data_IF_340530743611
#
_entry.id   IF_340530743611
#
_cell.length_a   1.000
_cell.length_b   1.000
_cell.length_c   1.000
_cell.angle_alpha   90.00
_cell.angle_beta   90.00
_cell.angle_gamma   90.00
#
_symmetry.space_group_name_H-M   'P 1'
#
loop_
_entity.id
_entity.type
_entity.pdbx_description
1 polymer ?
#
# COMPACT_ATOMS: atom_id res chain seq x y z
N UNK A 1 -48.42 -33.12 23.05
CA UNK A 1 -47.29 -33.48 22.27
C UNK A 1 -47.00 -32.88 21.78
N UNK A 2 -45.62 -32.19 22.64
CA UNK A 2 -44.42 -31.34 22.51
C UNK A 2 -43.31 -32.30 21.86
N UNK A 3 -43.18 -31.84 20.26
CA UNK A 3 -42.12 -32.31 19.72
C UNK A 3 -40.86 -31.95 19.99
N UNK A 4 -39.89 -32.83 20.39
CA UNK A 4 -38.70 -32.37 21.20
C UNK A 4 -38.32 -32.14 19.35
N UNK A 5 -37.27 -30.81 19.20
CA UNK A 5 -36.48 -30.95 18.49
C UNK A 5 -35.45 -31.58 18.40
N UNK A 6 -34.94 -32.21 17.38
CA UNK A 6 -33.58 -33.47 18.11
C UNK A 6 -32.34 -32.22 17.39
N UNK A 7 -31.99 -31.95 18.42
CA UNK A 7 -30.64 -31.21 17.80
C UNK A 7 -29.58 -32.34 17.73
N UNK A 8 -29.71 -32.86 16.30
CA UNK A 8 -28.22 -32.88 15.70
C UNK A 8 -27.22 -32.85 15.73
N UNK A 9 -26.32 -32.72 16.70
CA UNK A 9 -24.83 -32.57 16.60
C UNK A 9 -24.39 -32.35 15.62
N UNK A 10 -23.78 -31.40 14.61
CA UNK A 10 -23.09 -31.54 13.23
C UNK A 10 -22.27 -32.10 14.06
N UNK A 11 -21.34 -32.90 12.98
CA UNK A 11 -20.11 -33.99 12.63
C UNK A 11 -19.05 -32.76 12.61
N UNK A 12 -18.50 -32.94 13.65
CA UNK A 12 -16.86 -31.98 13.41
C UNK A 12 -16.40 -32.26 12.28
N UNK A 13 -15.81 -30.91 11.88
CA UNK A 13 -14.54 -31.43 10.49
C UNK A 13 -13.79 -32.45 10.32
N UNK A 14 -13.70 -33.32 9.22
CA UNK A 14 -12.52 -34.19 9.18
C UNK A 14 -11.46 -33.40 8.52
N UNK A 15 -10.58 -33.22 8.81
CA UNK A 15 -9.57 -32.21 8.42
C UNK A 15 -8.16 -32.92 8.05
N UNK A 16 -8.10 -34.24 8.49
CA UNK A 16 -7.29 -35.16 7.74
C UNK A 16 -7.73 -36.02 6.24
N UNK A 17 -9.42 -36.10 6.27
CA UNK A 17 -10.17 -36.30 5.18
C UNK A 17 -9.39 -34.77 3.77
N UNK A 18 -10.27 -33.77 4.20
CA UNK A 18 -9.28 -32.06 3.13
C UNK A 18 -8.14 -32.33 2.82
N UNK A 19 -7.12 -32.84 4.10
CA UNK A 19 -5.95 -32.28 3.89
C UNK A 19 -5.20 -33.54 2.66
N UNK A 20 -5.79 -34.57 2.67
CA UNK A 20 -5.79 -35.49 2.09
C UNK A 20 -5.62 -35.41 0.56
N UNK A 21 -6.79 -34.55 0.36
CA UNK A 21 -7.55 -33.99 -1.09
C UNK A 21 -6.27 -33.05 -1.92
N UNK A 22 -5.98 -32.12 -1.09
CA UNK A 22 -4.85 -31.05 -1.13
C UNK A 22 -3.47 -31.89 -1.51
N UNK A 23 -2.68 -32.94 -0.68
CA UNK A 23 -2.24 -33.72 -1.13
C UNK A 23 -2.17 -34.77 -2.31
N UNK A 24 -3.84 -35.05 -2.78
CA UNK A 24 -3.97 -35.52 -3.96
C UNK A 24 -3.98 -34.77 -4.96
N UNK A 25 -3.37 -33.60 -4.83
CA UNK A 25 -3.69 -32.39 -5.75
C UNK A 25 -4.83 -31.76 -6.35
N UNK A 26 -6.29 -32.46 -5.83
CA UNK A 26 -7.83 -31.46 -6.02
C UNK A 26 -7.51 -30.35 -6.07
N UNK A 27 -8.37 -29.74 -6.57
CA UNK A 27 -8.54 -28.23 -7.20
C UNK A 27 -9.51 -27.54 -5.88
N UNK A 28 -9.32 -26.17 -5.24
CA UNK A 28 -10.12 -25.67 -4.21
C UNK A 28 -11.58 -26.12 -4.98
N UNK A 29 -12.05 -25.94 -5.90
CA UNK A 29 -13.45 -26.16 -6.36
C UNK A 29 -13.61 -27.14 -5.78
N UNK A 30 -13.37 -28.38 -6.44
CA UNK A 30 -13.51 -29.99 -6.06
C UNK A 30 -13.54 -30.05 -4.62
N UNK A 31 -12.16 -29.22 -3.61
CA UNK A 31 -12.75 -29.16 -2.08
C UNK A 31 -13.98 -29.13 -1.56
N UNK A 32 -13.66 -27.96 -2.08
CA UNK A 32 -15.45 -26.98 -2.10
C UNK A 32 -16.62 -27.83 -2.46
N UNK A 33 -16.66 -28.28 -3.20
CA UNK A 33 -17.85 -29.04 -3.46
C UNK A 33 -18.20 -30.41 -2.43
N UNK A 34 -17.06 -31.26 -2.35
CA UNK A 34 -16.76 -32.02 -1.26
C UNK A 34 -17.13 -31.45 0.31
N UNK A 35 -17.08 -30.33 0.47
CA UNK A 35 -17.25 -29.59 1.76
C UNK A 35 -18.70 -29.25 1.96
N UNK A 36 -19.33 -28.77 0.95
CA UNK A 36 -20.47 -28.22 0.88
C UNK A 36 -21.54 -29.99 0.63
N UNK A 37 -21.05 -31.14 0.32
CA UNK A 37 -22.04 -32.48 0.31
C UNK A 37 -21.66 -33.03 1.19
N UNK A 38 -20.66 -32.56 2.49
CA UNK A 38 -20.58 -33.08 3.72
C UNK A 38 -21.40 -31.97 4.88
N UNK A 39 -21.94 -30.87 4.21
CA UNK A 39 -23.40 -30.71 4.93
C UNK A 39 -22.41 -29.16 5.94
N UNK A 40 -20.89 -28.90 5.66
CA UNK A 40 -20.72 -27.58 6.29
C UNK A 40 -20.96 -26.59 5.91
N UNK A 41 -21.02 -25.58 6.69
CA UNK A 41 -21.47 -24.14 6.75
C UNK A 41 -20.63 -23.30 5.91
N UNK A 42 -20.92 -22.11 5.48
CA UNK A 42 -19.67 -21.07 5.05
C UNK A 42 -18.84 -20.61 5.82
N UNK A 43 -18.85 -20.49 6.86
CA UNK A 43 -18.05 -20.24 8.27
C UNK A 43 -17.05 -21.79 8.44
N UNK A 44 -17.70 -22.84 8.69
CA UNK A 44 -16.86 -24.41 8.72
C UNK A 44 -15.95 -23.65 7.70
N UNK A 45 -16.42 -23.90 6.24
CA UNK A 45 -15.47 -23.78 4.79
C UNK A 45 -14.46 -23.02 4.78
N UNK A 46 -15.22 -21.75 5.37
CA UNK A 46 -13.97 -20.50 5.82
C UNK A 46 -12.41 -20.70 6.51
N UNK A 47 -13.66 -21.26 7.67
CA UNK A 47 -12.03 -22.16 8.98
C UNK A 47 -11.69 -22.77 8.72
N UNK A 48 -11.81 -23.77 8.11
CA UNK A 48 -10.60 -24.84 7.09
C UNK A 48 -9.53 -24.24 6.75
N UNK A 49 -10.21 -23.42 4.90
CA UNK A 49 -9.31 -22.26 4.43
C UNK A 49 -8.00 -21.63 4.98
N UNK A 50 -8.76 -20.84 6.28
CA UNK A 50 -7.80 -19.96 7.31
C UNK A 50 -6.79 -20.59 7.79
N UNK A 51 -7.37 -22.49 8.52
CA UNK A 51 -6.29 -22.86 9.12
C UNK A 51 -5.63 -23.63 7.99
N UNK A 52 -5.59 -24.06 6.94
CA UNK A 52 -4.61 -24.58 6.21
C UNK A 52 -3.55 -23.77 5.59
N UNK A 53 -4.14 -22.88 5.15
CA UNK A 53 -3.29 -21.17 4.51
C UNK A 53 -2.34 -21.08 5.36
N UNK A 54 -2.79 -20.58 6.64
CA UNK A 54 -1.62 -20.43 7.79
C UNK A 54 -0.66 -21.32 8.34
N UNK A 55 -1.22 -22.68 8.21
CA UNK A 55 0.09 -23.79 8.28
C UNK A 55 0.77 -23.99 7.28
N UNK A 56 0.29 -23.87 5.76
CA UNK A 56 1.12 -23.98 4.33
C UNK A 56 2.41 -22.41 4.75
N UNK A 57 0.90 -21.35 5.14
CA UNK A 57 2.43 -20.49 5.34
C UNK A 57 3.66 -20.66 6.49
N UNK A 58 3.14 -20.52 7.50
CA UNK A 58 4.02 -21.17 9.01
C UNK A 58 5.38 -22.02 8.19
N UNK A 59 4.89 -23.49 8.00
CA UNK A 59 6.18 -24.24 6.89
C UNK A 59 6.72 -23.66 6.34
N UNK A 60 6.02 -22.72 5.48
CA UNK A 60 6.71 -21.77 3.87
C UNK A 60 7.70 -20.99 4.86
N UNK A 61 7.28 -20.30 5.68
CA UNK A 61 8.04 -18.90 6.72
C UNK A 61 9.30 -19.83 7.79
N UNK A 62 9.07 -20.80 8.07
CA UNK A 62 10.06 -21.90 8.06
C UNK A 62 11.24 -22.56 7.91
N UNK A 63 10.98 -23.15 6.80
CA UNK A 63 11.46 -23.49 5.43
C UNK A 63 11.74 -23.20 4.41
N UNK A 64 11.20 -21.63 4.23
CA UNK A 64 11.57 -21.43 2.55
C UNK A 64 13.36 -21.00 2.69
N UNK A 65 13.82 -22.18 1.94
CA UNK A 65 15.47 -21.80 0.66
C UNK A 65 15.27 -20.65 0.28
N UNK A 66 16.40 -19.67 0.79
CA UNK A 66 16.60 -18.83 0.25
C UNK A 66 16.06 -18.56 -1.42
N UNK A 67 16.97 -19.55 -2.05
CA UNK A 67 17.44 -19.37 -3.22
C UNK A 67 16.04 -20.23 -4.31
N UNK A 68 15.59 -20.87 -4.12
CA UNK A 68 14.19 -21.29 -4.57
C UNK A 68 12.46 -20.68 -4.41
N UNK A 69 12.30 -19.88 -4.87
CA UNK A 69 11.00 -19.04 -4.35
C UNK A 69 9.81 -19.84 -5.36
N UNK A 70 10.08 -20.50 -6.31
CA UNK A 70 9.37 -21.18 -7.08
C UNK A 70 8.99 -22.53 -6.29
N UNK A 71 9.67 -22.94 -5.78
CA UNK A 71 8.99 -24.02 -4.78
C UNK A 71 7.99 -23.75 -3.87
N UNK A 72 8.50 -22.57 -3.25
CA UNK A 72 8.18 -21.86 -1.74
C UNK A 72 6.22 -21.82 -2.58
N UNK A 73 6.59 -20.65 -4.02
CA UNK A 73 5.24 -20.89 -4.34
C UNK A 73 4.25 -22.02 -4.81
N UNK A 74 4.93 -22.52 -5.09
CA UNK A 74 4.20 -24.10 -5.60
C UNK A 74 3.73 -24.63 -4.21
N UNK A 75 4.26 -24.59 -3.09
CA UNK A 75 4.28 -25.54 -1.83
C UNK A 75 2.96 -24.77 -0.78
N UNK A 76 2.68 -23.82 -1.54
CA UNK A 76 1.32 -22.89 -0.61
C UNK A 76 0.29 -22.40 -1.43
N UNK A 77 0.25 -21.97 -3.17
CA UNK A 77 0.02 -21.91 -3.84
C UNK A 77 -1.62 -22.44 -3.41
N UNK A 78 -1.89 -23.96 -3.64
CA UNK A 78 -2.78 -24.51 -3.54
C UNK A 78 -3.69 -24.12 -2.06
N UNK A 79 -3.52 -23.29 -1.25
CA UNK A 79 -3.89 -23.07 -0.34
C UNK A 79 -4.33 -21.85 0.06
N UNK A 80 -3.74 -20.99 -1.12
CA UNK A 80 -3.88 -19.43 -1.24
C UNK A 80 -5.47 -19.24 -1.54
N UNK A 81 -6.14 -18.25 -1.20
CA UNK A 81 -7.09 -17.50 -2.22
C UNK A 81 -6.79 -16.16 -2.42
N UNK A 82 -6.98 -15.64 -3.59
CA UNK A 82 -7.17 -14.36 -4.15
C UNK A 82 -7.70 -14.19 -4.99
N UNK A 83 -8.97 -13.11 -5.23
CA UNK A 83 -8.71 -12.81 -6.34
C UNK A 83 -8.37 -11.71 -7.52
N UNK A 84 -7.58 -12.16 -8.38
CA UNK A 84 -6.66 -10.92 -9.32
C UNK A 84 -7.73 -10.26 -9.70
N UNK A 85 -7.43 -8.76 -10.43
CA UNK A 85 -8.50 -8.12 -10.68
C UNK A 85 -9.33 -7.39 -9.79
N UNK A 86 -9.57 -7.71 -8.62
CA UNK A 86 -10.52 -6.74 -7.68
C UNK A 86 -10.49 -5.88 -7.94
N UNK A 87 -12.38 -5.29 -8.50
CA UNK A 87 -12.06 -4.07 -9.04
C UNK A 87 -12.75 -3.66 -7.74
N UNK A 88 -11.79 -2.50 -7.51
CA UNK A 88 -11.63 -1.28 -6.06
C UNK A 88 -13.28 -0.90 -6.31
N UNK A 89 -13.97 -0.77 -5.59
CA UNK A 89 -15.41 -0.18 -5.74
C UNK A 89 -14.95 1.21 -6.29
N UNK A 90 -16.25 1.54 -6.92
CA UNK A 90 -16.22 2.79 -8.09
C UNK A 90 -16.30 4.28 -7.20
N UNK A 91 -15.60 5.36 -7.24
CA UNK A 91 -14.89 6.19 -6.95
C UNK A 91 -15.78 7.29 -6.92
N UNK A 92 -17.40 7.79 -6.01
CA UNK A 92 -18.33 8.60 -6.39
C UNK A 92 -17.31 10.04 -7.22
N UNK A 93 -18.51 10.35 -7.74
CA UNK A 93 -17.36 11.76 -8.25
C UNK A 93 -17.68 13.07 -7.42
N UNK A 94 -19.08 12.87 -6.06
CA UNK A 94 -18.91 13.63 -5.17
C UNK A 94 -17.92 12.56 -3.87
N UNK A 95 -17.18 12.56 -3.56
CA UNK A 95 -16.87 12.23 -2.41
C UNK A 95 -18.15 12.04 -1.07
N UNK A 96 -18.50 11.12 -0.31
CA UNK A 96 -19.01 11.19 0.85
C UNK A 96 -19.01 11.89 1.87
N UNK A 97 -19.51 12.44 2.63
CA UNK A 97 -19.06 13.37 3.96
C UNK A 97 -18.47 11.97 5.32
N UNK A 98 -17.09 12.64 5.31
CA UNK A 98 -16.49 11.73 6.29
C UNK A 98 -15.42 10.83 5.48
N UNK A 99 -15.87 10.33 4.60
CA UNK A 99 -14.52 9.23 3.69
C UNK A 99 -13.15 10.11 3.42
N UNK A 100 -12.34 9.49 3.65
CA UNK A 100 -10.50 9.71 3.44
C UNK A 100 -10.79 9.17 1.83
N UNK A 101 -10.43 10.00 0.63
CA UNK A 101 -10.04 10.06 -0.73
C UNK A 101 -8.60 9.35 -0.84
N UNK A 102 -8.38 8.16 -1.28
CA UNK A 102 -6.72 7.61 -1.31
C UNK A 102 -6.59 8.08 -2.37
N UNK A 103 -5.23 8.87 -3.16
CA UNK A 103 -4.61 8.74 -4.44
C UNK A 103 -3.24 8.22 -4.01
N UNK A 104 -3.04 6.92 -4.86
CA UNK A 104 -1.86 5.60 -4.85
C UNK A 104 -0.93 6.15 -6.30
N UNK A 105 -0.13 6.02 -5.63
CA UNK A 105 1.05 5.99 -6.93
C UNK A 105 2.03 5.49 -6.50
N UNK A 106 3.21 4.99 -7.25
CA UNK A 106 4.62 4.14 -7.52
C UNK A 106 5.38 3.84 -8.50
N UNK A 107 6.65 4.43 -7.95
CA UNK A 107 7.34 3.65 -9.12
C UNK A 107 6.99 4.65 -10.54
N UNK A 108 7.63 5.80 -9.83
CA UNK A 108 7.38 7.14 -11.15
C UNK A 108 8.98 7.50 -11.79
N UNK A 109 9.64 6.76 -11.13
CA UNK A 109 11.24 6.62 -11.80
C UNK A 109 11.79 8.38 -12.16
N UNK A 110 11.04 9.16 -11.91
CA UNK A 110 11.69 10.83 -11.76
C UNK A 110 10.76 11.09 -13.38
N UNK A 111 9.88 10.83 -13.58
CA UNK A 111 9.34 10.39 -14.43
C UNK A 111 7.66 11.12 -14.49
N UNK A 112 7.79 11.64 -13.24
CA UNK A 112 6.53 12.15 -13.00
C UNK A 112 5.39 13.19 -13.64
N UNK A 113 6.43 14.08 -14.22
CA UNK A 113 5.29 14.64 -15.48
C UNK A 113 4.77 14.30 -16.51
N UNK A 114 5.18 13.45 -16.93
CA UNK A 114 4.59 12.52 -18.06
C UNK A 114 3.17 10.97 -17.84
N UNK A 115 2.88 11.23 -16.07
CA UNK A 115 1.98 10.60 -15.36
C UNK A 115 1.13 10.64 -15.99
N UNK A 116 -0.35 10.20 -16.43
CA UNK A 116 -2.05 10.18 -15.99
C UNK A 116 -2.54 10.95 -15.20
N UNK A 117 -3.05 12.42 -15.32
CA UNK A 117 -3.54 13.25 -14.48
C UNK A 117 -3.71 13.18 -13.13
N UNK A 118 -3.17 13.22 -12.34
CA UNK A 118 -3.37 12.82 -10.23
C UNK A 118 -4.69 13.42 -10.52
N UNK A 119 -5.69 12.92 -9.62
CA UNK A 119 -7.00 12.96 -9.67
C UNK A 119 -7.29 13.83 -8.04
N UNK A 120 -8.16 14.28 -7.69
CA UNK A 120 -8.42 15.20 -6.50
C UNK A 120 -8.62 13.68 -5.01
N UNK A 121 -7.42 13.81 -4.82
CA UNK A 121 -7.88 13.40 -3.13
C UNK A 121 -7.66 14.04 -1.78
N UNK A 122 -7.75 13.36 -0.50
CA UNK A 122 -7.53 14.04 0.64
C UNK A 122 -5.89 13.73 0.61
N UNK A 123 -6.05 12.59 0.47
CA UNK A 123 -4.00 11.91 0.88
C UNK A 123 -3.38 11.20 -0.25
N UNK A 124 -2.45 11.80 -0.63
CA UNK A 124 -1.30 10.64 -1.79
C UNK A 124 -0.22 10.11 -0.98
N UNK A 125 -0.40 8.84 -1.79
CA UNK A 125 0.44 8.05 -1.28
C UNK A 125 1.52 7.49 -2.56
N UNK A 126 2.55 7.77 -1.96
CA UNK A 126 3.50 6.92 -2.69
C UNK A 126 4.13 5.85 -2.47
N UNK A 127 4.73 4.71 -3.34
CA UNK A 127 5.21 3.35 -2.75
C UNK A 127 6.47 3.92 -2.82
N UNK A 128 7.50 4.30 -3.09
CA UNK A 128 8.73 3.70 -3.36
C UNK A 128 9.12 4.35 -5.10
N UNK A 129 10.42 4.19 -5.21
CA UNK A 129 11.25 4.55 -6.71
C UNK A 129 10.26 5.67 -7.29
N UNK A 130 10.17 7.07 -6.70
CA UNK A 130 9.84 8.27 -7.11
C UNK A 130 11.30 8.95 -7.82
N UNK A 131 12.65 8.29 -7.52
CA UNK A 131 13.61 9.05 -8.18
C UNK A 131 14.18 7.73 -9.10
N UNK A 132 15.03 8.05 -10.16
CA UNK A 132 15.84 6.84 -10.80
C UNK A 132 17.26 6.71 -10.46
N UNK A 133 17.88 7.08 -9.40
CA UNK A 133 18.72 7.33 -9.12
C UNK A 133 19.15 7.94 -7.64
N UNK A 134 18.10 8.54 -6.69
CA UNK A 134 18.10 9.55 -5.88
C UNK A 134 18.94 10.41 -6.04
N UNK A 135 19.36 11.12 -6.92
CA UNK A 135 19.99 12.33 -7.16
C UNK A 135 19.52 13.51 -6.20
N UNK A 136 19.89 14.52 -5.91
CA UNK A 136 18.94 15.53 -5.14
C UNK A 136 18.55 16.53 -6.23
N UNK A 137 18.79 16.34 -7.60
CA UNK A 137 18.12 17.32 -8.24
C UNK A 137 16.63 16.72 -8.64
N UNK A 138 16.78 14.78 -8.60
CA UNK A 138 15.24 14.30 -9.12
C UNK A 138 14.74 14.24 -7.91
N UNK A 139 14.96 14.70 -6.49
CA UNK A 139 14.27 14.43 -4.76
C UNK A 139 13.84 16.07 -5.14
N UNK A 140 14.39 16.62 -5.75
CA UNK A 140 13.90 18.04 -5.74
C UNK A 140 12.87 18.36 -7.04
N UNK A 141 12.98 18.15 -7.81
CA UNK A 141 12.17 18.19 -9.13
C UNK A 141 11.07 17.21 -8.57
N UNK A 142 10.39 16.12 -8.28
CA UNK A 142 9.45 15.55 -7.56
C UNK A 142 8.93 15.83 -6.02
N UNK A 143 9.72 16.50 -5.43
CA UNK A 143 9.36 17.31 -4.45
C UNK A 143 8.54 18.44 -4.60
N UNK A 144 9.06 19.11 -5.62
CA UNK A 144 8.41 20.60 -6.40
C UNK A 144 7.03 19.92 -7.00
N UNK A 145 7.03 18.90 -7.96
CA UNK A 145 6.11 18.22 -8.61
C UNK A 145 4.78 17.96 -7.00
N UNK A 146 4.97 17.55 -5.95
CA UNK A 146 4.12 17.14 -4.79
C UNK A 146 3.56 18.67 -4.59
N UNK A 147 3.97 19.86 -4.65
CA UNK A 147 3.93 20.92 -4.40
C UNK A 147 3.18 21.65 -4.88
N UNK A 148 2.64 21.06 -6.34
CA UNK A 148 1.33 21.18 -7.24
C UNK A 148 0.58 20.72 -6.74
N UNK A 149 0.30 19.86 -5.79
CA UNK A 149 -0.48 19.02 -5.96
C UNK A 149 -1.80 19.02 -4.46
N UNK A 150 -3.06 19.04 -5.10
CA UNK A 150 -3.63 19.98 -3.51
C UNK A 150 -4.36 18.66 -2.44
N UNK A 151 -4.04 17.76 -2.66
CA UNK A 151 -3.60 16.91 -1.39
C UNK A 151 -3.27 17.72 -0.42
N UNK A 152 -4.61 17.42 0.63
CA UNK A 152 -4.00 17.58 2.08
C UNK A 152 -3.26 17.18 2.60
N UNK A 153 -2.70 15.67 2.70
CA UNK A 153 -2.02 14.79 3.30
C UNK A 153 -0.85 14.32 1.59
N UNK A 154 0.46 14.22 2.25
CA UNK A 154 1.14 13.65 0.92
C UNK A 154 2.41 12.27 2.21
N UNK A 155 2.04 11.45 1.75
CA UNK A 155 3.13 10.62 2.44
C UNK A 155 3.88 9.70 1.37
N UNK A 156 5.18 9.71 1.65
CA UNK A 156 6.09 8.91 0.78
C UNK A 156 6.98 7.83 1.35
N UNK A 157 7.16 6.76 0.79
CA UNK A 157 8.22 5.69 1.41
C UNK A 157 9.25 5.53 0.48
N UNK A 158 10.22 5.15 0.48
CA UNK A 158 11.48 4.92 -0.53
C UNK A 158 11.05 3.25 -1.19
N UNK A 159 12.25 3.08 -2.21
CA UNK A 159 12.31 1.99 -2.86
C UNK A 159 13.94 1.50 -3.08
N UNK A 160 14.10 0.64 -4.07
CA UNK A 160 15.48 0.47 -4.72
C UNK A 160 16.19 1.53 -4.94
N UNK A 161 15.45 2.61 -6.31
CA UNK A 161 16.03 4.00 -7.10
C UNK A 161 16.36 4.90 -5.52
N UNK A 162 15.87 4.83 -4.85
CA UNK A 162 16.38 6.10 -4.01
C UNK A 162 17.76 6.19 -3.12
N UNK A 163 18.79 5.63 -3.71
CA UNK A 163 19.64 4.93 -2.98
C UNK A 163 20.67 6.14 -2.32
N UNK A 164 20.04 6.93 -2.21
CA UNK A 164 20.66 8.58 -1.24
C UNK A 164 19.64 8.29 0.30
N UNK A 165 18.62 7.42 0.68
CA UNK A 165 17.83 7.83 1.41
C UNK A 165 18.41 6.37 2.35
N UNK A 166 19.20 5.17 1.38
CA UNK A 166 19.61 3.99 2.85
C UNK A 166 21.23 4.52 3.06
N UNK A 167 21.20 5.11 3.73
CA UNK A 167 22.51 5.68 4.47
C UNK A 167 23.97 4.41 4.41
N UNK A 168 23.18 3.33 4.75
CA UNK A 168 24.57 2.48 4.57
C UNK A 168 24.88 1.47 3.27
N UNK A 169 23.79 1.86 2.66
CA UNK A 169 24.16 1.52 1.00
C UNK A 169 25.30 2.53 0.55
N UNK A 170 24.72 3.88 0.44
CA UNK A 170 24.58 4.75 -0.68
C UNK A 170 26.35 5.34 0.17
N UNK A 171 27.23 5.18 0.87
CA UNK A 171 28.12 5.44 1.72
C UNK A 171 29.69 4.73 0.59
N UNK A 172 28.94 3.30 0.25
CA UNK A 172 29.87 2.84 -0.26
C UNK A 172 29.04 2.65 -1.94
N UNK A 173 28.46 2.96 -2.36
CA UNK A 173 27.96 3.03 -3.84
C UNK A 173 27.44 3.90 -4.49
N UNK A 174 27.50 5.27 -4.19
CA UNK A 174 27.51 6.23 -4.29
C UNK A 174 28.01 7.00 -5.72
N UNK A 175 28.95 6.25 -6.13
CA UNK A 175 30.03 6.46 -7.55
C UNK A 175 29.23 5.79 -8.89
N UNK A 176 28.48 4.63 -8.31
CA UNK A 176 28.03 3.82 -9.60
C UNK A 176 27.11 4.55 -10.22
N UNK A 177 26.32 5.55 -9.18
CA UNK A 177 24.84 6.05 -9.38
C UNK A 177 25.29 7.29 -10.72
N UNK A 178 26.98 7.71 -10.72
CA UNK A 178 27.50 8.82 -11.53
C UNK A 178 26.99 10.10 -10.44
N UNK A 179 27.02 10.01 -9.43
CA UNK A 179 26.72 10.99 -8.23
C UNK A 179 28.21 11.75 -7.93
N UNK A 180 27.99 13.30 -8.25
CA UNK A 180 29.96 13.97 -8.30
C UNK A 180 30.72 13.83 -7.01
N UNK A 181 30.18 13.72 -6.45
CA UNK A 181 30.01 13.49 -4.90
C UNK A 181 29.48 12.85 -4.01
N UNK A 182 30.35 12.09 -2.74
CA UNK A 182 29.15 11.79 -1.88
C UNK A 182 28.29 12.99 -1.04
N UNK A 183 26.94 12.71 -1.10
CA UNK A 183 26.09 13.54 -0.05
C UNK A 183 26.15 13.18 0.81
N UNK A 184 25.52 14.01 2.31
CA UNK A 184 24.49 13.48 3.42
C UNK A 184 23.36 13.34 2.78
N UNK A 185 23.30 11.83 3.34
CA UNK A 185 21.82 11.11 2.84
C UNK A 185 20.57 12.13 3.97
N UNK A 186 20.96 12.81 5.07
CA UNK A 186 20.00 13.53 5.89
C UNK A 186 19.58 14.83 5.19
N UNK A 187 20.85 15.23 4.79
CA UNK A 187 20.17 16.69 3.99
C UNK A 187 19.75 16.18 2.41
N UNK A 188 20.21 15.15 1.84
CA UNK A 188 18.73 14.64 0.55
C UNK A 188 17.39 14.53 1.22
N UNK A 189 17.48 13.85 2.00
CA UNK A 189 16.40 13.43 2.76
C UNK A 189 15.21 14.76 3.74
N UNK A 190 16.25 15.76 3.65
CA UNK A 190 15.61 16.74 4.25
C UNK A 190 15.29 17.81 3.03
N UNK A 191 15.29 17.67 1.67
CA UNK A 191 15.00 18.51 0.34
C UNK A 191 13.00 17.76 -0.20
N UNK A 192 12.55 16.71 0.58
CA UNK A 192 11.27 16.68 0.66
C UNK A 192 10.62 17.06 1.42
N UNK A 193 10.23 18.00 1.13
CA UNK A 193 9.53 19.25 2.42
C UNK A 193 7.86 18.84 2.35
N UNK A 194 7.50 18.78 0.68
CA UNK A 194 6.21 18.54 0.44
C UNK A 194 5.51 17.40 0.88
N UNK A 195 5.99 16.19 1.72
CA UNK A 195 5.37 15.45 2.07
C UNK A 195 6.20 14.52 3.60
N UNK A 196 5.82 13.99 4.33
CA UNK A 196 5.91 13.19 5.23
C UNK A 196 6.36 11.48 4.39
N UNK A 197 7.66 11.76 4.77
CA UNK A 197 8.74 10.55 4.33
C UNK A 197 8.62 9.43 5.78
N UNK A 198 8.10 8.06 5.65
CA UNK A 198 8.13 7.21 6.31
C UNK A 198 9.06 6.27 5.87
N UNK A 199 9.83 5.62 6.80
CA UNK A 199 10.65 4.35 6.69
C UNK A 199 10.62 4.08 8.32
N UNK A 200 10.04 2.43 7.94
CA UNK A 200 9.86 1.49 9.32
C UNK A 200 8.95 2.46 10.57
N UNK A 201 8.16 2.98 10.01
CA UNK A 201 7.29 4.38 10.93
C UNK A 201 6.11 4.50 10.51
N UNK A 202 5.07 4.90 11.26
CA UNK A 202 3.84 4.50 11.67
C UNK A 202 3.34 6.24 11.51
N UNK A 203 2.11 6.44 10.80
CA UNK A 203 1.50 7.75 11.12
C UNK A 203 -0.20 7.52 10.63
N UNK A 204 -0.62 8.22 11.80
CA UNK A 204 -2.28 8.47 11.65
C UNK A 204 -2.70 9.96 11.25
N UNK A 205 -3.56 9.09 9.74
CA UNK A 205 -4.00 10.01 9.25
C UNK A 205 -5.67 10.42 9.25
N UNK A 206 -6.96 10.83 9.44
CA UNK A 206 -7.88 10.97 9.60
C UNK A 206 -8.54 9.78 10.59
N UNK A 207 -7.79 9.21 11.37
CA UNK A 207 -7.93 8.18 12.28
C UNK A 207 -7.22 6.86 11.56
N UNK A 208 -6.78 6.79 10.52
CA UNK A 208 -5.78 5.69 9.80
C UNK A 208 -4.67 5.72 10.41
N UNK A 209 -4.43 4.30 10.83
CA UNK A 209 -2.88 4.26 10.92
C UNK A 209 -2.55 3.57 10.04
N UNK A 210 -1.20 4.42 9.20
CA UNK A 210 -0.55 4.27 7.90
C UNK A 210 1.15 3.99 8.31
N UNK A 211 1.43 2.68 8.09
CA UNK A 211 2.77 1.84 8.37
C UNK A 211 3.33 2.02 6.66
N UNK A 212 4.98 3.02 6.88
CA UNK A 212 5.48 2.64 5.60
C UNK A 212 6.59 2.07 6.14
N UNK A 213 7.73 1.38 4.52
CA UNK A 213 8.81 0.12 4.79
C UNK A 213 9.03 0.33 3.53
N UNK A 214 10.54 0.58 3.46
CA UNK A 214 10.96 0.75 2.00
C UNK A 214 11.92 -0.96 2.20
N UNK A 215 12.20 -1.29 2.70
CA UNK A 215 12.78 -2.63 2.72
C UNK A 215 12.12 -3.92 1.51
N UNK A 216 13.18 -4.73 1.42
CA UNK A 216 12.68 -5.57 0.05
C UNK A 216 13.68 -7.21 0.48
N UNK A 217 13.30 -8.34 -0.35
CA UNK A 217 14.18 -9.04 -0.55
C UNK A 217 14.86 -9.42 -1.69
N UNK A 218 16.20 -9.40 -1.35
CA UNK A 218 17.33 -8.49 -2.38
C UNK A 218 17.34 -9.26 -3.78
N UNK A 219 16.68 -8.02 -4.34
CA UNK A 219 17.40 -8.05 -6.01
C UNK A 219 17.86 -7.60 -6.80
N UNK A 220 19.17 -8.01 -7.28
CA UNK A 220 20.68 -7.60 -7.55
C UNK A 220 21.30 -6.99 -6.79
N UNK A 221 21.94 -5.83 -6.89
CA UNK A 221 23.01 -5.14 -5.52
C UNK A 221 22.16 -3.40 -5.97
N UNK A 222 20.94 -3.09 -5.04
CA UNK A 222 20.27 -1.64 -4.73
C UNK A 222 20.50 -1.76 -3.08
N UNK A 223 19.99 -0.11 -3.37
CA UNK A 223 19.14 0.21 -1.98
C UNK A 223 18.13 -0.61 -1.18
N UNK A 224 18.31 -0.71 0.40
CA UNK A 224 17.01 -1.13 1.05
C UNK A 224 17.20 -2.90 0.66
N UNK A 225 17.76 -3.34 0.00
CA UNK A 225 17.96 -4.69 -0.44
C UNK A 225 18.71 -5.17 1.08
N UNK A 226 17.85 -6.59 1.36
CA UNK A 226 18.06 -7.34 2.34
C UNK A 226 18.17 -8.99 2.13
N UNK A 227 18.86 -9.67 2.39
CA UNK A 227 18.62 -10.86 1.78
C UNK A 227 17.70 -11.92 2.15
N UNK A 228 16.75 -12.41 1.32
CA UNK A 228 15.65 -13.19 1.45
C UNK A 228 15.73 -14.59 2.74
N UNK A 229 14.38 -13.82 3.31
CA UNK A 229 14.48 -14.71 4.69
C UNK A 229 16.00 -14.76 5.86
N UNK A 230 16.73 -13.88 5.55
CA UNK A 230 17.50 -13.42 6.76
C UNK A 230 16.74 -12.83 7.67
N UNK A 231 17.49 -13.09 9.03
CA UNK A 231 17.13 -12.68 10.41
C UNK A 231 16.53 -10.92 9.81
N UNK A 232 17.32 -10.28 9.95
CA UNK A 232 17.18 -8.72 9.46
C UNK A 232 16.18 -8.18 8.83
N UNK A 233 15.67 -9.12 7.38
CA UNK A 233 14.46 -8.84 6.59
C UNK A 233 13.22 -9.11 7.70
N UNK A 234 12.99 -10.46 8.07
CA UNK A 234 12.36 -11.01 8.88
C UNK A 234 12.22 -9.94 10.50
N UNK A 235 13.14 -9.46 11.06
CA UNK A 235 13.12 -8.27 11.94
C UNK A 235 12.23 -7.08 11.71
N UNK A 236 12.63 -6.77 10.12
CA UNK A 236 11.87 -5.58 9.56
C UNK A 236 10.34 -5.51 9.38
N UNK A 237 9.90 -7.04 9.03
CA UNK A 237 8.31 -7.35 9.47
C UNK A 237 7.86 -7.83 10.42
N UNK A 238 8.61 -8.07 11.29
CA UNK A 238 8.02 -8.52 12.66
C UNK A 238 7.73 -7.16 13.43
N UNK A 239 8.47 -6.03 12.79
CA UNK A 239 8.65 -4.53 13.49
C UNK A 239 7.15 -3.82 13.59
N UNK A 240 6.86 -4.52 12.26
CA UNK A 240 5.46 -3.78 11.92
C UNK A 240 4.20 -4.44 13.26
N UNK A 241 3.49 -3.00 13.18
CA UNK A 241 2.56 -3.29 14.31
C UNK A 241 1.10 -4.14 13.74
N UNK A 242 0.29 -4.74 14.35
CA UNK A 242 -0.39 -5.39 14.28
C UNK A 242 -2.09 -4.78 13.95
N UNK A 243 -1.88 -3.36 14.32
CA UNK A 243 -3.00 -2.32 14.32
C UNK A 243 -2.85 -1.38 12.71
N UNK A 244 -2.81 -1.60 11.82
CA UNK A 244 -2.35 -1.18 10.85
C UNK A 244 -3.31 -0.87 9.87
N UNK A 245 -4.15 -0.10 9.42
CA UNK A 245 -4.94 -0.25 8.87
C UNK A 245 -4.22 -0.07 6.79
N UNK A 246 -3.41 0.73 6.77
CA UNK A 246 -2.84 0.65 5.77
C UNK A 246 -1.75 0.39 5.59
N UNK A 247 -1.24 -0.87 5.39
CA UNK A 247 0.18 -1.09 4.92
C UNK A 247 0.96 -0.43 3.48
N UNK A 248 1.87 0.25 3.95
CA UNK A 248 3.31 0.33 2.55
C UNK A 248 4.08 -0.14 2.47
N UNK A 249 4.46 -1.14 1.95
CA UNK A 249 6.02 -1.55 1.42
C UNK A 249 6.41 -1.40 -0.45
N UNK A 250 7.62 -0.99 -0.24
CA UNK A 250 8.19 -0.89 -1.87
C UNK A 250 7.93 -2.55 -2.29
N UNK A 251 8.66 -3.29 -1.90
CA UNK A 251 8.14 -4.75 -2.46
C UNK A 251 6.81 -5.49 -2.10
N UNK A 252 6.25 -6.18 -3.69
CA UNK A 252 4.83 -7.19 -2.95
C UNK A 252 5.48 -8.79 -2.07
N UNK A 253 4.19 -8.88 -1.61
CA UNK A 253 4.20 -9.93 -0.78
C UNK A 253 4.21 -11.20 -1.87
N UNK A 254 4.23 -12.27 -1.14
CA UNK A 254 4.42 -13.24 -2.45
C UNK A 254 2.92 -13.58 -2.67
N UNK A 255 3.03 -14.02 -4.01
CA UNK A 255 1.58 -14.26 -4.96
C UNK A 255 0.70 -13.00 -4.89
N UNK A 256 1.21 -11.76 -4.91
CA UNK A 256 0.43 -10.70 -4.88
C UNK A 256 0.82 -9.51 -5.45
N UNK A 257 0.67 -9.24 -7.33
CA UNK A 257 1.26 -8.21 -7.79
C UNK A 257 2.88 -8.41 -7.95
N UNK A 258 3.11 -10.06 -7.81
CA UNK A 258 4.34 -10.13 -8.22
C UNK A 258 5.32 -11.40 -9.12
N UNK A 259 4.48 -11.11 -10.24
CA UNK A 259 4.21 -11.61 -11.33
C UNK A 259 5.20 -10.98 -12.25
N UNK A 260 6.77 -11.57 -12.17
CA UNK A 260 8.20 -11.78 -13.32
C UNK A 260 8.30 -12.16 -13.94
N UNK A 261 7.10 -12.25 -15.78
CA UNK A 261 7.29 -12.84 -16.39
C UNK A 261 6.42 -14.42 -16.08
N UNK A 262 7.23 -15.44 -16.11
CA UNK A 262 6.95 -16.47 -15.36
C UNK A 262 7.40 -16.66 -13.70
N UNK A 263 7.86 -15.83 -13.19
CA UNK A 263 8.72 -16.36 -11.72
C UNK A 263 7.62 -15.65 -10.68
N UNK A 264 8.01 -15.53 -9.66
CA UNK A 264 8.17 -14.99 -8.45
C UNK A 264 8.74 -14.31 -7.69
N UNK A 265 8.35 -13.18 -7.17
CA UNK A 265 9.86 -12.51 -6.82
C UNK A 265 8.77 -11.75 -5.33
N UNK A 266 8.10 -11.79 -5.05
CA UNK A 266 7.59 -11.14 -3.61
C UNK A 266 7.53 -12.14 -2.59
N UNK A 267 7.66 -11.20 -1.64
CA UNK A 267 8.11 -11.97 -0.30
C UNK A 267 7.53 -12.74 0.49
N UNK A 268 7.58 -14.20 1.37
CA UNK A 268 6.59 -15.13 1.82
C UNK A 268 6.86 -14.39 3.49
N UNK A 269 7.91 -14.22 3.56
CA UNK A 269 7.51 -13.56 5.32
C UNK A 269 7.02 -12.17 5.77
N UNK A 270 6.80 -11.66 4.45
CA UNK A 270 6.15 -10.42 4.26
C UNK A 270 4.29 -11.00 4.48
N UNK A 271 4.09 -11.95 3.37
CA UNK A 271 3.18 -12.05 3.28
C UNK A 271 2.53 -12.87 4.65
N UNK A 272 3.14 -13.70 5.75
CA UNK A 272 2.90 -14.13 6.59
C UNK A 272 3.06 -13.12 7.44
N UNK A 273 3.36 -12.13 8.07
CA UNK A 273 2.94 -11.05 8.35
C UNK A 273 1.27 -10.32 8.22
N UNK A 274 1.39 -10.58 7.08
CA UNK A 274 0.17 -9.71 6.80
C UNK A 274 -0.64 -10.81 7.04
N UNK A 275 -1.46 -11.92 6.58
CA UNK A 275 -2.52 -13.09 6.26
C UNK A 275 -2.67 -13.34 8.06
N UNK A 276 -1.57 -13.21 8.57
CA UNK A 276 -1.13 -13.57 10.10
C UNK A 276 -1.61 -13.13 11.39
N UNK A 277 -0.96 -11.29 11.00
CA UNK A 277 -0.50 -10.66 12.22
C UNK A 277 -1.41 -9.45 11.91
N UNK A 278 -0.84 -9.15 10.70
CA UNK A 278 -1.51 -7.39 10.63
C UNK A 278 -2.52 -7.06 10.02
N UNK A 279 -3.49 -8.11 8.74
CA UNK A 279 -4.63 -7.77 8.73
C UNK A 279 -5.13 -6.47 7.94
N UNK A 280 -4.30 -5.75 7.56
CA UNK A 280 -4.62 -4.25 7.23
C UNK A 280 -5.73 -4.02 5.93
N UNK A 281 -6.32 -2.89 6.00
CA UNK A 281 -7.26 -3.02 4.83
C UNK A 281 -6.94 -3.24 3.52
N UNK A 282 -5.81 -2.74 3.17
CA UNK A 282 -5.18 -1.69 2.39
C UNK A 282 -3.48 -2.47 2.27
N UNK A 283 -2.93 -3.14 1.30
CA UNK A 283 -1.64 -3.00 1.53
C UNK A 283 -1.07 -2.82 -0.31
N UNK A 284 -0.45 -1.39 0.27
CA UNK A 284 -0.26 -0.69 -1.16
C UNK A 284 1.46 -0.95 -1.16
N UNK A 285 1.76 -1.18 -2.56
CA UNK A 285 3.45 -1.34 -3.10
C UNK A 285 3.39 -1.22 -4.61
N UNK A 286 4.86 -1.33 -5.20
CA UNK A 286 5.15 -1.16 -6.10
C UNK A 286 6.09 -2.09 -6.86
N UNK A 287 7.04 -2.00 -7.50
CA UNK A 287 8.18 -2.55 -7.30
C UNK A 287 8.70 -3.85 -8.72
N UNK A 288 7.35 -3.42 -9.09
CA UNK A 288 7.11 -5.21 -9.83
C UNK A 288 6.22 -4.85 -10.67
N UNK A 289 6.54 -3.70 -11.85
CA UNK A 289 5.77 -3.41 -13.28
C UNK A 289 5.11 -3.63 -14.20
N UNK A 290 5.11 -5.33 -13.83
CA UNK A 290 4.07 -6.45 -14.63
C UNK A 290 3.05 -6.77 -13.58
N UNK A 291 3.39 -6.61 -12.50
CA UNK A 291 2.62 -6.94 -11.32
C UNK A 291 1.08 -5.64 -11.14
N UNK A 292 1.14 -4.72 -12.05
CA UNK A 292 0.26 -3.46 -11.54
C UNK A 292 -0.83 -3.94 -11.50
N UNK A 293 -1.79 -3.64 -10.96
CA UNK A 293 -3.34 -3.60 -10.44
C UNK A 293 -3.65 -4.32 -9.22
N UNK A 294 -4.50 -5.11 -8.40
CA UNK A 294 -5.26 -5.61 -7.09
C UNK A 294 -5.79 -6.90 -7.59
N UNK A 295 -5.78 -7.15 -5.83
CA UNK A 295 -6.24 -8.42 -5.93
C UNK A 295 -6.69 -8.46 -4.07
N UNK A 296 -7.60 -9.27 -3.84
CA UNK A 296 -8.30 -9.54 -2.86
C UNK A 296 -8.32 -10.90 -2.08
N UNK A 297 -7.90 -11.10 -0.78
CA UNK A 297 -7.74 -12.50 -0.10
C UNK A 297 -9.24 -12.82 0.80
N UNK A 298 -10.25 -12.20 0.70
CA UNK A 298 -11.13 -12.11 1.42
C UNK A 298 -10.72 -11.17 3.30
N UNK A 299 -9.69 -10.61 3.26
CA UNK A 299 -9.46 -9.49 4.69
C UNK A 299 -8.42 -8.31 3.69
N UNK A 300 -7.52 -8.28 3.16
CA UNK A 300 -6.63 -7.29 2.92
C UNK A 300 -6.86 -7.07 1.40
N UNK A 301 -6.97 -6.28 0.61
CA UNK A 301 -7.12 -5.89 -0.35
C UNK A 301 -5.05 -5.01 -0.75
N UNK A 302 -4.96 -5.71 -2.01
CA UNK A 302 -3.91 -5.62 -1.93
C UNK A 302 -3.37 -4.63 -3.44
N UNK A 303 -2.81 -4.00 -3.47
CA UNK A 303 -2.56 -2.69 -4.66
C UNK A 303 -1.04 -2.57 -5.12
N UNK A 304 -0.80 -3.14 -6.50
CA UNK A 304 0.31 -2.67 -6.77
C UNK A 304 -0.06 -1.89 -7.56
N UNK A 305 0.67 -0.22 -7.16
CA UNK A 305 0.80 0.63 -8.08
C UNK A 305 1.59 1.10 -8.97
N UNK A 306 2.46 0.35 -9.55
CA UNK A 306 3.75 0.49 -10.23
C UNK A 306 2.89 1.61 -11.54
N UNK A 307 3.38 2.78 -11.70
CA UNK A 307 2.71 3.91 -12.44
C UNK A 307 4.03 3.36 -14.23
N UNK A 308 5.40 3.22 -13.88
CA UNK A 308 5.79 2.47 -15.18
C UNK A 308 5.07 0.99 -15.51
N UNK A 309 5.61 1.14 -16.46
CA UNK A 309 5.33 -0.32 -17.52
C UNK A 309 6.94 -0.90 -17.17
N UNK A 310 7.32 -2.50 -17.57
CA UNK A 310 8.46 -3.13 -17.55
C UNK A 310 9.50 -2.09 -18.74
N UNK A 311 8.69 -1.49 -19.50
CA UNK A 311 9.69 -0.69 -20.55
C UNK A 311 9.76 0.86 -19.95
N UNK A 312 9.31 1.53 -18.52
CA UNK A 312 9.51 2.58 -18.23
C UNK A 312 9.06 3.45 -18.29
N UNK A 313 7.79 3.35 -18.96
CA UNK A 313 6.63 4.33 -19.26
C UNK A 313 5.89 4.69 -18.34
N UNK A 314 5.45 5.63 -17.85
CA UNK A 314 4.81 6.19 -16.78
C UNK A 314 2.93 6.12 -17.38
N UNK A 315 2.65 5.11 -17.46
CA UNK A 315 0.96 4.94 -18.33
C UNK A 315 -0.01 4.43 -17.77
N UNK A 316 0.55 3.54 -16.34
CA UNK A 316 -0.41 2.81 -15.79
C UNK A 316 -1.35 3.92 -14.92
N UNK A 317 -2.48 3.79 -14.87
CA UNK A 317 -3.61 4.81 -14.20
C UNK A 317 -3.48 4.63 -13.34
N UNK A 318 -3.77 6.49 -12.28
CA UNK A 318 -3.41 6.06 -11.14
C UNK A 318 -4.55 6.14 -10.21
N UNK A 319 -4.17 4.92 -8.93
CA UNK A 319 -5.58 4.24 -8.22
C UNK A 319 -5.87 5.00 -7.37
N UNK A 320 -7.33 5.05 -7.59
CA UNK A 320 -8.15 5.99 -6.27
C UNK A 320 -8.97 5.19 -5.78
N UNK A 321 -9.27 4.98 -4.40
CA UNK A 321 -9.93 4.37 -3.26
C UNK A 321 -11.05 5.31 -2.50
N UNK A 322 -11.93 5.28 -1.59
CA UNK A 322 -12.51 5.95 -0.77
C UNK A 322 -12.01 4.91 0.80
N UNK A 323 -11.92 5.17 1.94
CA UNK A 323 -12.24 4.85 3.08
C UNK A 323 -13.17 5.13 3.89
N UNK A 324 -14.30 4.78 3.99
CA UNK A 324 -15.44 5.27 5.00
C UNK A 324 -14.77 5.92 6.37
N UNK A 325 -15.50 6.70 6.84
CA UNK A 325 -14.89 7.17 8.54
C UNK A 325 -14.78 6.26 9.40
N UNK A 326 -13.19 6.59 9.41
CA UNK A 326 -12.74 5.64 10.73
C UNK A 326 -13.28 5.43 12.16
N UNK A 327 -14.65 5.18 12.54
CA UNK A 327 -15.91 5.31 13.85
C UNK A 327 -14.01 5.32 14.71
N UNK A 328 -13.60 6.04 15.25
CA UNK A 328 -12.36 6.65 16.46
C UNK A 328 -12.51 5.87 17.29
N UNK A 329 -11.91 4.69 17.34
CA UNK A 329 -11.94 3.32 18.71
C UNK A 329 -10.62 3.77 19.15
N UNK A 330 -11.29 4.43 20.69
CA UNK A 330 -10.49 5.02 21.38
C UNK A 330 -8.83 5.41 21.70
N UNK A 331 -8.69 6.67 22.06
CA UNK A 331 -7.38 7.73 21.59
C UNK A 331 -6.24 6.72 22.57
N UNK A 332 -5.69 6.26 21.32
CA UNK A 332 -3.78 5.52 21.72
C UNK A 332 -3.26 7.07 22.20
N UNK A 333 -2.88 6.58 23.59
CA UNK A 333 -1.54 8.17 23.68
C UNK A 333 -0.75 8.73 23.23
N UNK A 334 -0.17 7.17 22.23
CA UNK A 334 1.24 7.23 21.51
C UNK A 334 1.20 8.25 20.36
N UNK A 335 -0.33 8.83 20.12
CA UNK A 335 -0.29 10.27 19.13
C UNK A 335 0.16 11.39 19.66
N UNK A 336 0.04 11.74 21.14
CA UNK A 336 0.59 13.23 21.82
C UNK A 336 2.00 12.94 21.60
N UNK A 337 2.61 11.93 21.98
CA UNK A 337 4.49 11.76 21.35
C UNK A 337 4.43 11.79 20.37
N UNK A 338 4.14 11.50 19.50
CA UNK A 338 4.35 11.30 17.78
C UNK A 338 4.50 12.77 17.23
N UNK A 339 3.09 13.78 17.23
CA UNK A 339 2.53 14.86 17.25
C UNK A 339 3.49 15.81 17.94
N UNK A 340 4.10 16.17 19.21
CA UNK A 340 4.92 16.71 19.88
C UNK A 340 6.26 16.84 19.10
N UNK A 341 7.03 15.35 18.82
CA UNK A 341 7.98 15.05 18.40
C UNK A 341 7.92 16.21 16.80
N UNK A 342 7.10 15.61 15.41
CA UNK A 342 7.07 16.40 15.02
C UNK A 342 6.93 18.15 14.85
N UNK A 343 5.82 18.61 15.52
CA UNK A 343 6.11 19.96 15.89
C UNK A 343 7.15 20.65 16.52
N UNK A 344 7.94 19.73 17.20
CA UNK A 344 9.51 20.23 18.01
C UNK A 344 10.46 19.84 16.72
N UNK A 345 10.86 19.25 16.09
CA UNK A 345 11.41 19.03 14.83
C UNK A 345 10.99 20.21 13.68
N UNK A 346 9.75 20.60 13.26
CA UNK A 346 9.38 21.74 12.90
C UNK A 346 9.89 23.09 13.45
N UNK A 347 9.74 23.22 14.71
CA UNK A 347 10.09 24.20 15.60
C UNK A 347 11.88 24.54 15.31
N UNK A 348 12.52 23.06 15.34
CA UNK A 348 13.81 22.83 15.53
C UNK A 348 14.62 23.90 14.39
N UNK A 349 13.75 23.08 12.83
CA UNK A 349 14.07 23.84 11.63
C UNK A 349 14.16 24.84 11.73
N UNK A 350 12.78 25.66 11.95
CA UNK A 350 12.40 27.45 11.96
C UNK A 350 13.51 27.83 12.87
N UNK A 351 13.69 27.43 13.90
CA UNK A 351 15.06 28.27 15.19
C UNK A 351 16.34 28.25 14.68
N UNK A 352 16.87 27.42 13.93
CA UNK A 352 18.41 27.58 13.43
C UNK A 352 18.57 28.37 12.35
N UNK A 353 19.40 29.20 13.03
CA UNK A 353 19.77 30.77 12.49
C UNK A 353 20.47 30.36 10.86
N UNK A 354 20.50 30.57 9.70
CA UNK A 354 21.46 30.65 9.07
C UNK A 354 22.70 31.33 8.85
N UNK A 355 23.79 30.15 9.47
CA UNK A 355 25.03 30.73 9.99
C UNK A 355 25.72 31.36 8.62
N UNK A 356 26.03 32.77 8.23
CA UNK A 356 26.37 33.13 7.03
C UNK A 356 27.68 32.34 6.27
N UNK A 357 27.85 31.53 6.91
CA UNK A 357 29.46 30.91 6.14
C UNK A 357 29.86 30.40 4.97
N UNK A 358 28.19 29.64 4.89
CA UNK A 358 27.89 28.89 2.83
C UNK A 358 27.83 29.65 2.10
N UNK A 359 28.05 31.02 1.92
CA UNK A 359 27.72 31.66 1.10
C UNK A 359 28.95 31.99 0.27
N UNK A 360 29.25 31.07 0.13
CA UNK A 360 30.65 31.53 -0.82
C UNK A 360 31.13 30.04 -1.93
N UNK A 361 29.74 29.36 -2.48
CA UNK A 361 30.36 28.61 -3.03
C UNK A 361 29.31 28.23 -4.51
N UNK A 362 29.19 29.35 -5.05
CA UNK A 362 28.48 29.76 -6.39
C UNK A 362 28.86 31.00 -7.07
N UNK A 363 30.36 30.79 -7.32
CA UNK A 363 31.07 31.95 -8.30
C UNK A 363 32.16 31.41 -9.83
N UNK A 364 31.42 30.35 -10.06
CA UNK A 364 31.53 29.64 -11.79
C UNK A 364 30.23 29.15 -12.07
N UNK A 365 30.89 28.88 -13.79
CA UNK A 365 29.87 28.79 -14.52
C UNK A 365 28.49 29.59 -14.84
N UNK A 366 28.77 31.27 -15.80
CA UNK A 366 27.91 31.77 -16.46
C UNK A 366 28.72 32.48 -17.01
N UNK A 367 29.91 32.20 -17.87
CA UNK A 367 31.02 33.00 -19.04
C UNK A 367 30.59 32.08 -20.33
N UNK A 368 29.76 32.51 -21.17
CA UNK A 368 29.51 31.73 -22.41
C UNK A 368 28.57 32.16 -23.35
N UNK A 369 28.50 33.27 -23.59
CA UNK A 369 27.13 33.75 -25.17
C UNK A 369 25.62 33.55 -24.28
N UNK A 370 25.31 35.22 -25.10
CA UNK A 370 25.22 35.88 -26.10
C UNK A 370 25.16 37.64 -25.25
N UNK A 371 25.39 38.66 -25.60
CA UNK A 371 24.75 39.84 -25.53
C UNK A 371 23.85 39.97 -26.76
N UNK A 372 22.81 41.64 -26.11
CA UNK A 372 22.07 41.84 -27.70
C UNK A 372 20.74 41.02 -27.00
N UNK A 373 19.44 41.65 -26.68
CA UNK A 373 19.37 42.74 -26.94
C UNK A 373 18.36 43.33 -25.83
N UNK A 374 18.26 44.52 -25.19
CA UNK A 374 17.53 45.66 -24.61
C UNK A 374 16.12 46.06 -24.19
N UNK A 375 16.11 46.71 -23.49
CA UNK A 375 14.58 47.52 -23.56
C UNK A 375 13.19 46.41 -23.10
N UNK A 376 12.25 47.26 -22.54
CA UNK A 376 11.65 47.81 -21.13
C UNK A 376 10.51 47.55 -20.49
N UNK A 377 10.71 48.33 -19.33
CA UNK A 377 9.31 48.83 -18.44
C UNK A 377 8.27 48.04 -18.39
N UNK A 378 7.47 48.15 -17.34
CA UNK A 378 7.67 48.36 -15.90
C UNK A 378 6.07 48.05 -14.88
N UNK A 379 6.57 47.86 -13.41
CA UNK A 379 5.34 48.36 -12.31
C UNK A 379 3.83 47.17 -12.21
N UNK A 380 3.21 47.21 -11.80
CA UNK A 380 3.26 47.39 -9.89
C UNK A 380 2.16 46.74 -8.67
N UNK A 381 2.64 46.57 -7.69
CA UNK A 381 2.76 46.45 -6.81
C UNK A 381 0.33 45.59 -5.78
N UNK A 382 0.67 45.50 -4.46
CA UNK A 382 0.18 44.46 -3.87
C UNK A 382 -1.08 44.04 -2.78
N UNK A 383 -1.83 43.53 -2.13
CA UNK A 383 -2.32 42.40 -1.05
C UNK A 383 -2.90 41.57 -0.95
N UNK A 384 -3.41 41.26 0.49
CA UNK A 384 -3.26 41.47 1.68
C UNK A 384 -3.56 40.24 2.57
N UNK A 385 -3.57 40.26 3.88
CA UNK A 385 -3.85 39.26 5.15
C UNK A 385 -5.14 39.01 5.60
N UNK A 386 -5.55 38.15 6.31
CA UNK A 386 -6.37 37.90 7.52
C UNK A 386 -6.17 36.59 8.31
N UNK A 387 -6.24 36.53 9.37
CA UNK A 387 -6.43 35.36 10.46
C UNK A 387 -7.16 34.45 10.71
N UNK A 388 -7.66 33.54 11.34
CA UNK A 388 -8.49 33.02 11.83
C UNK A 388 -8.01 32.11 13.44
N UNK A 389 -8.94 32.13 13.93
CA UNK A 389 -9.07 31.81 15.56
C UNK A 389 -9.54 30.24 15.94
N UNK A 390 -9.11 29.62 16.88
CA UNK A 390 -9.55 28.10 17.25
C UNK A 390 -9.95 28.59 18.70
N UNK A 391 -11.63 27.41 18.26
CA UNK A 391 -11.89 27.35 19.64
C UNK A 391 -11.70 25.57 20.19
N UNK A 392 -10.86 25.61 21.27
CA UNK A 392 -11.23 24.83 22.67
C UNK A 392 -12.40 23.73 22.67
N UNK A 393 -11.92 23.15 23.13
CA UNK A 393 -12.28 22.19 24.56
C UNK A 393 -13.48 20.63 24.43
N UNK A 394 -12.65 19.56 25.30
CA UNK A 394 -13.47 18.97 25.91
C UNK A 394 -13.56 17.26 25.55
N UNK A 395 -13.34 16.79 26.46
CA UNK A 395 -13.45 15.07 26.27
C UNK A 395 -14.25 14.99 27.52
N UNK A 396 -15.41 13.69 27.23
CA UNK A 396 -15.73 12.68 27.86
C UNK A 396 -15.10 11.14 27.74
N UNK A 397 -15.18 9.99 28.85
CA UNK A 397 -14.93 9.33 28.85
C UNK A 397 -15.65 7.77 28.95
N UNK A 398 -15.63 6.71 28.34
CA UNK A 398 -15.88 5.32 28.60
C UNK A 398 -17.10 4.84 28.63
N UNK A 399 -17.33 3.87 27.75
CA UNK A 399 -18.35 3.00 27.58
C UNK A 399 -18.53 2.09 26.27
N UNK A 400 -18.43 0.51 27.03
CA UNK A 400 -17.68 -0.58 25.81
C UNK A 400 -19.41 -1.20 25.97
N UNK A 401 -18.90 -1.36 23.80
CA UNK A 401 -19.55 -2.72 23.44
C UNK A 401 -20.82 -2.10 22.39
N UNK A 402 -20.59 -2.63 21.35
CA UNK A 402 -21.85 -3.68 20.51
C UNK A 402 -20.57 -4.44 19.44
N UNK A 403 -21.11 -5.58 18.87
CA UNK A 403 -22.33 -5.97 18.39
C UNK A 403 -23.39 -5.67 17.43
N UNK A 404 -22.87 -6.15 16.39
CA UNK A 404 -23.84 -6.76 15.91
C UNK A 404 -23.77 -7.41 14.10
N UNK A 405 -24.34 -8.58 13.66
CA UNK A 405 -24.49 -8.72 12.54
C UNK A 405 -24.58 -8.43 11.45
N UNK A 406 -24.05 -7.83 10.15
CA UNK A 406 -24.57 -7.89 9.08
C UNK A 406 -25.65 -8.81 8.63
N UNK A 407 -26.69 -8.99 8.18
CA UNK A 407 -27.73 -9.83 7.43
C UNK A 407 -27.72 -9.79 6.09
N UNK A 408 -27.31 -10.18 4.97
CA UNK A 408 -27.67 -10.28 3.67
C UNK A 408 -28.93 -10.62 3.44
N UNK A 409 -29.50 -10.45 2.33
CA UNK A 409 -30.61 -10.30 1.83
C UNK A 409 -30.52 -10.71 0.25
N UNK A 410 -30.13 -11.76 -0.62
CA UNK A 410 -30.17 -12.03 -1.94
C UNK A 410 -31.76 -12.23 -2.04
N UNK A 411 -31.85 -11.05 -3.16
CA UNK A 411 -32.78 -11.26 -4.05
C UNK A 411 -32.85 -12.29 -5.34
N UNK A 412 -33.04 -13.56 -5.80
CA UNK A 412 -32.97 -13.70 -6.92
C UNK A 412 -33.28 -13.26 -7.78
N UNK A 413 -32.72 -12.77 -9.48
CA UNK A 413 -33.30 -12.75 -10.66
C UNK A 413 -34.01 -13.44 -11.39
N UNK A 414 -35.23 -13.69 -11.78
CA UNK A 414 -35.52 -14.57 -13.03
C UNK A 414 -35.17 -14.35 -14.16
N UNK A 415 -35.31 -15.75 -14.84
CA UNK A 415 -34.64 -15.15 -16.29
C UNK A 415 -35.36 -15.03 -17.34
N UNK A 416 -35.43 -14.36 -18.53
CA UNK A 416 -36.24 -14.26 -20.19
C UNK A 416 -35.19 -15.70 -20.76
N UNK A 417 -35.66 -16.57 -21.59
CA UNK A 417 -36.91 -16.88 -22.22
C UNK A 417 -37.05 -18.18 -23.23
N UNK A 418 -37.90 -18.89 -23.83
CA UNK A 418 -39.16 -18.76 -23.98
C UNK A 418 -40.20 -20.29 -24.07
N UNK A 419 -41.47 -19.88 -24.14
CA UNK A 419 -42.06 -20.74 -24.19
C UNK A 419 -44.06 -20.85 -24.18
N UNK A 420 -44.34 -20.66 -25.53
CA UNK A 420 -45.65 -21.33 -25.95
C UNK A 420 -46.88 -21.22 -25.09
N UNK A 421 -47.46 -20.10 -25.88
CA UNK A 421 -49.35 -20.36 -26.03
C UNK A 421 -50.22 -20.07 -25.26
N UNK A 422 -51.22 -19.42 -24.82
CA UNK A 422 -52.73 -19.88 -25.38
C UNK A 422 -53.86 -19.41 -26.53
N UNK A 423 -54.57 -20.13 -26.68
CA UNK A 423 -55.67 -19.86 -28.04
C UNK A 423 -56.28 -18.58 -27.52
N UNK A 424 -56.67 -17.82 -29.25
CA UNK A 424 -58.22 -17.65 -29.79
C UNK A 424 -59.10 -16.50 -28.70
N UNK A 425 -59.70 -15.69 -29.50
CA UNK A 425 -60.56 -15.51 -30.10
C UNK A 425 -60.79 -14.58 -31.09
N UNK A 426 -61.54 -14.37 -31.98
CA UNK A 426 -62.20 -13.25 -32.83
C UNK A 426 -61.60 -11.87 -33.29
N UNK A 427 -61.86 -11.70 -34.95
CA UNK A 427 -62.99 -10.30 -35.54
C UNK A 427 -61.74 -9.55 -36.49
N UNK A 428 -62.41 -9.71 -37.92
CA UNK A 428 -61.72 -9.01 -38.70
C UNK A 428 -61.86 -9.91 -40.10
#
# INVERSE_FOLDING_TARGET
MTTAVATTARPPMDFDKYNAFLEEGKSRYEIDACLRQDALSPDDITSFWQHVGARALDNAAAHAPADDIAAVWRRIQPYQYFQRGFSLPQVPARKEPGDLRVVFISDTHSLHDDLPPIPHGDVLVHGGDFTDTGDRDEVLAFNAFLGTLPHRYKIVIGGNHECTFDKAYYKTHWKRYGHPVEYDSDDVRSLLTNALYLEDSLVTVEGYRIYGSPWQPAFCDWAFNLPRGSAKLKEKWAAIPSDVDVLVTHSPPMGRGDDVGLHRVGDVHLLHQVQGRIKPAFHLFGHVHEGYGTSFDGTTIFVNGSNCTDEYKAINPVIVFDLPPRMASVVDDSTHYHTKMALQLQQTLRVRPVVSATIRAMKYCFRGQKAAAASALSSSSPGAHSQLTIPNYSIATAGTALSRRITMSVLPQEGLFPGTVPHALIGG
#
